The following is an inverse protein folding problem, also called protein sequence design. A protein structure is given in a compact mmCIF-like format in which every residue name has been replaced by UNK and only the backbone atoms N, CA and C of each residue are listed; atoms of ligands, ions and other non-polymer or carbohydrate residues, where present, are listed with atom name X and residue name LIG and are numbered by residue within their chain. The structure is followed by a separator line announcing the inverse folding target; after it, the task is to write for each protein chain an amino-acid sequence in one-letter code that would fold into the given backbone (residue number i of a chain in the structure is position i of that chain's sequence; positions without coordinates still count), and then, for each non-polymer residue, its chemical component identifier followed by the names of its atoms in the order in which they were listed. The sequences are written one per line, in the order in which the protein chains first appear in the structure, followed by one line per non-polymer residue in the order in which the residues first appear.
data_IF_920312560699
#
_entry.id   IF_920312560699
#
_cell.length_a   1.000
_cell.length_b   1.000
_cell.length_c   1.000
_cell.angle_alpha   90.00
_cell.angle_beta   90.00
_cell.angle_gamma   90.00
#
_symmetry.space_group_name_H-M   'P 1'
#
loop_
_entity.id
_entity.type
_entity.pdbx_description
1 polymer ?
#
# COMPACT_ATOMS: atom_id res chain seq x y z
N UNK A 1 -42.32 -3.80 39.11
CA UNK A 1 -41.25 -3.33 39.19
C UNK A 1 -41.96 -2.34 37.22
N UNK A 2 -42.05 -1.60 36.82
CA UNK A 2 -42.45 -1.19 35.79
C UNK A 2 -40.97 -1.08 34.48
N UNK A 3 -41.04 -1.70 33.42
CA UNK A 3 -40.53 -1.77 32.56
C UNK A 3 -39.80 -0.36 31.72
N UNK A 4 -38.58 -0.51 32.21
CA UNK A 4 -38.20 0.81 31.44
C UNK A 4 -37.04 0.53 30.68
N UNK A 5 -37.77 1.10 29.58
CA UNK A 5 -37.22 1.04 28.08
C UNK A 5 -35.95 2.20 28.03
N UNK A 6 -34.82 1.95 27.48
CA UNK A 6 -33.95 2.88 27.31
C UNK A 6 -32.83 2.59 26.38
N UNK A 7 -32.14 3.31 25.45
CA UNK A 7 -30.78 2.75 24.94
C UNK A 7 -29.41 3.16 25.65
N UNK A 8 -28.52 2.62 24.95
CA UNK A 8 -27.04 2.75 25.52
C UNK A 8 -26.86 4.09 25.09
N UNK A 9 -25.91 4.79 25.96
CA UNK A 9 -25.70 6.13 25.36
C UNK A 9 -23.98 5.82 25.31
N UNK A 10 -23.08 6.06 24.20
CA UNK A 10 -21.66 6.15 24.26
C UNK A 10 -21.10 7.63 24.42
N UNK A 11 -20.14 7.79 25.92
CA UNK A 11 -19.65 9.12 25.22
C UNK A 11 -17.56 9.07 25.45
N UNK A 12 -17.89 10.03 23.71
CA UNK A 12 -16.52 9.43 23.15
C UNK A 12 -15.26 9.67 24.12
N UNK A 13 -15.33 10.35 25.24
CA UNK A 13 -14.20 10.92 26.13
C UNK A 13 -13.71 9.28 26.99
N UNK A 14 -14.53 8.30 26.66
CA UNK A 14 -14.44 6.88 27.26
C UNK A 14 -13.94 6.20 26.50
N UNK A 15 -14.27 6.43 24.77
CA UNK A 15 -14.36 5.30 24.22
C UNK A 15 -12.64 5.62 23.85
N UNK A 16 -12.15 7.00 23.56
CA UNK A 16 -10.87 7.08 23.00
C UNK A 16 -9.40 6.23 23.76
N UNK A 17 -9.56 6.40 25.11
CA UNK A 17 -8.83 5.52 25.78
C UNK A 17 -8.45 4.03 25.67
N UNK A 18 -9.47 2.95 25.60
CA UNK A 18 -10.38 2.30 24.98
C UNK A 18 -9.54 1.45 23.68
N UNK A 19 -9.95 2.82 22.63
CA UNK A 19 -9.74 2.31 21.24
C UNK A 19 -7.75 2.53 21.76
N UNK A 20 -7.22 3.71 21.73
CA UNK A 20 -5.75 3.76 22.02
C UNK A 20 -4.92 2.48 22.99
N UNK A 21 -5.48 1.80 24.02
CA UNK A 21 -5.17 0.82 24.42
C UNK A 21 -5.46 -0.74 24.26
N UNK A 22 -6.72 -1.03 24.07
CA UNK A 22 -7.52 -2.22 23.86
C UNK A 22 -7.87 -2.46 22.27
N UNK A 23 -7.77 -1.68 21.18
CA UNK A 23 -8.41 -2.44 19.99
C UNK A 23 -7.35 -2.76 19.55
N UNK A 24 -6.42 -3.05 19.24
CA UNK A 24 -4.79 -3.53 18.58
C UNK A 24 -3.74 -3.38 19.68
N UNK A 25 -3.50 -4.73 19.71
CA UNK A 25 -2.06 -5.52 20.39
C UNK A 25 -0.89 -4.85 19.91
N UNK A 26 -0.85 -4.58 18.57
CA UNK A 26 0.37 -3.96 17.92
C UNK A 26 0.08 -2.59 17.18
N UNK A 27 1.16 -1.65 17.65
CA UNK A 27 0.91 -0.26 17.49
C UNK A 27 1.00 -0.19 15.27
N UNK A 28 1.90 -1.03 14.73
CA UNK A 28 2.03 -1.32 13.20
C UNK A 28 0.94 -0.74 12.48
N UNK A 29 -0.16 -1.44 13.17
CA UNK A 29 -1.80 -1.58 12.74
C UNK A 29 -2.04 0.05 11.89
N UNK A 30 -1.71 0.93 12.47
CA UNK A 30 -2.38 2.32 11.93
C UNK A 30 -2.08 2.43 10.25
N UNK A 31 -0.69 1.96 10.32
CA UNK A 31 -0.12 1.81 9.05
C UNK A 31 -1.23 1.47 7.94
N UNK A 32 -1.15 -0.23 8.11
CA UNK A 32 -2.58 -1.19 7.22
C UNK A 32 -3.63 -0.22 7.58
N UNK A 33 -4.28 0.18 8.53
CA UNK A 33 -5.65 0.90 8.25
C UNK A 33 -5.50 1.96 7.34
N UNK A 34 -4.43 3.19 7.48
CA UNK A 34 -4.81 4.14 6.76
C UNK A 34 -4.43 4.31 5.27
N UNK A 35 -3.60 3.13 4.84
CA UNK A 35 -3.29 2.51 3.57
C UNK A 35 -4.67 2.02 2.94
N UNK A 36 -5.31 0.85 4.18
CA UNK A 36 -6.71 0.50 3.34
C UNK A 36 -7.88 1.10 2.72
N UNK A 37 -7.78 2.33 3.82
CA UNK A 37 -8.60 3.20 3.96
C UNK A 37 -8.63 4.06 2.13
N UNK A 38 -7.11 4.26 1.96
CA UNK A 38 -6.70 5.22 1.19
C UNK A 38 -6.79 4.21 -0.74
N UNK A 39 -6.84 3.15 -0.56
CA UNK A 39 -7.12 1.76 -1.47
C UNK A 39 -8.28 1.99 -1.88
N UNK A 40 -9.60 1.74 -0.31
CA UNK A 40 -10.78 1.84 -1.08
C UNK A 40 -11.11 2.88 -0.98
N UNK A 41 -11.00 4.29 -0.98
CA UNK A 41 -11.41 5.87 -1.49
C UNK A 41 -11.06 5.64 -3.59
N UNK A 42 -9.51 4.74 -3.71
CA UNK A 42 -9.40 5.00 -4.60
C UNK A 42 -10.13 3.87 -5.46
N UNK A 43 -10.29 2.81 -4.80
CA UNK A 43 -11.38 1.84 -5.73
C UNK A 43 -13.04 2.17 -5.89
N UNK A 44 -13.13 3.22 -5.07
CA UNK A 44 -14.47 3.99 -5.27
C UNK A 44 -14.30 4.65 -6.36
N UNK A 45 -14.21 5.53 -5.90
CA UNK A 45 -13.32 6.33 -7.50
C UNK A 45 -13.07 5.99 -8.96
N UNK A 46 -12.83 4.59 -8.83
CA UNK A 46 -12.53 3.55 -10.00
C UNK A 46 -13.90 3.29 -10.12
N UNK A 47 -14.82 3.15 -9.34
CA UNK A 47 -16.23 2.31 -9.77
C UNK A 47 -17.02 3.48 -10.30
N UNK A 48 -16.76 4.80 -9.65
CA UNK A 48 -17.76 6.44 -10.46
C UNK A 48 -17.41 6.37 -11.45
N UNK A 49 -15.97 5.89 -11.84
CA UNK A 49 -15.58 5.86 -13.31
C UNK A 49 -16.56 4.93 -14.29
N UNK A 50 -16.10 3.59 -14.01
CA UNK A 50 -17.10 2.76 -14.86
C UNK A 50 -18.56 2.63 -14.53
N UNK A 51 -19.35 3.08 -13.61
CA UNK A 51 -20.44 3.60 -13.58
C UNK A 51 -20.52 4.51 -14.52
N UNK A 52 -20.09 5.61 -14.69
CA UNK A 52 -20.02 6.27 -15.62
C UNK A 52 -20.44 7.42 -14.54
N UNK A 53 -20.11 7.75 -13.52
CA UNK A 53 -20.70 8.90 -12.42
C UNK A 53 -19.63 9.72 -12.52
N UNK A 54 -18.41 9.72 -12.61
CA UNK A 54 -17.03 10.42 -13.09
C UNK A 54 -16.62 10.04 -14.04
N UNK A 55 -15.49 11.01 -14.86
CA UNK A 55 -14.65 10.48 -15.63
C UNK A 55 -13.13 10.72 -14.87
N UNK A 56 -12.69 9.69 -15.07
CA UNK A 56 -11.18 9.77 -15.06
C UNK A 56 -10.42 10.51 -15.60
N UNK A 57 -9.27 11.40 -15.41
CA UNK A 57 -8.22 12.09 -16.20
C UNK A 57 -7.54 11.01 -16.85
N UNK A 58 -7.25 11.07 -18.02
CA UNK A 58 -6.55 10.47 -19.03
C UNK A 58 -5.06 10.25 -18.19
N UNK A 59 -4.22 10.99 -17.70
CA UNK A 59 -3.17 10.78 -16.97
C UNK A 59 -3.42 10.12 -15.44
N UNK A 60 -4.20 9.73 -15.28
CA UNK A 60 -4.92 9.54 -13.69
C UNK A 60 -4.04 8.30 -13.24
N UNK A 61 -3.50 8.65 -12.42
CA UNK A 61 -2.32 7.34 -11.85
C UNK A 61 -2.45 7.06 -10.42
N UNK A 62 -3.49 5.61 -10.36
CA UNK A 62 -3.95 5.70 -8.25
C UNK A 62 -2.51 5.35 -7.98
N UNK A 63 -2.14 6.36 -6.84
CA UNK A 63 -1.31 5.55 -5.71
C UNK A 63 -1.51 6.02 -4.44
N UNK A 64 -0.57 5.44 -3.70
CA UNK A 64 -0.70 6.45 -2.86
C UNK A 64 0.91 6.56 -1.58
N UNK A 65 0.89 7.86 -1.91
CA UNK A 65 2.21 8.33 -1.09
C UNK A 65 2.30 8.22 0.61
N UNK A 66 3.65 7.75 0.99
CA UNK A 66 3.85 7.90 2.11
C UNK A 66 5.12 8.74 2.33
N UNK A 67 4.89 9.97 2.96
CA UNK A 67 6.31 10.69 3.53
C UNK A 67 6.07 10.83 4.73
N UNK A 68 7.79 10.30 5.17
CA UNK A 68 8.60 10.39 6.65
C UNK A 68 8.71 12.03 6.69
N UNK A 69 8.40 12.81 7.21
CA UNK A 69 9.16 14.06 8.27
C UNK A 69 9.79 13.31 9.45
N UNK A 70 11.55 13.81 9.21
CA UNK A 70 12.09 12.75 10.67
C UNK A 70 12.45 14.24 11.72
N UNK A 71 12.51 15.14 10.84
CA UNK A 71 12.35 16.57 11.68
C UNK A 71 11.23 17.31 12.02
N UNK A 72 9.94 17.38 11.02
CA UNK A 72 8.86 17.51 11.94
C UNK A 72 8.37 16.70 12.65
N UNK A 73 8.53 15.23 12.87
CA UNK A 73 7.92 14.14 13.52
C UNK A 73 6.66 13.79 13.18
N UNK A 74 6.94 13.99 11.65
CA UNK A 74 4.99 13.67 11.38
C UNK A 74 5.58 12.53 10.44
N UNK A 75 4.37 11.75 10.19
CA UNK A 75 4.32 11.24 8.88
C UNK A 75 2.58 11.19 8.34
N UNK A 76 3.07 11.58 6.87
CA UNK A 76 1.62 11.68 6.00
C UNK A 76 1.36 10.08 5.04
N UNK A 77 0.26 10.58 4.77
CA UNK A 77 -0.68 9.50 3.86
C UNK A 77 -1.54 10.41 2.73
N UNK A 78 -0.83 10.58 1.54
CA UNK A 78 -1.80 11.09 0.69
C UNK A 78 -2.03 10.16 -0.46
N UNK A 79 -3.63 9.96 -0.41
CA UNK A 79 -3.93 9.06 -1.89
C UNK A 79 -4.70 9.85 -2.63
N UNK A 80 -4.78 9.43 -3.83
CA UNK A 80 -5.49 9.92 -5.44
C UNK A 80 -7.02 9.20 -5.44
N UNK A 81 -7.80 8.86 -4.25
CA UNK A 81 -8.85 8.56 -4.16
C UNK A 81 -9.77 9.68 -4.36
N UNK A 82 -11.50 9.20 -4.16
CA UNK A 82 -12.82 9.99 -4.27
C UNK A 82 -12.84 11.67 -3.23
N UNK A 83 -11.79 11.53 -1.89
CA UNK A 83 -11.89 13.03 -1.37
C UNK A 83 -12.95 12.39 -0.61
N UNK A 84 -13.30 13.71 0.23
CA UNK A 84 -14.64 13.94 0.94
C UNK A 84 -15.07 15.87 1.24
N UNK A 85 -16.02 15.51 0.78
CA UNK A 85 -16.79 16.97 0.79
C UNK A 85 -16.74 17.12 2.62
N UNK A 86 -17.19 18.78 3.47
CA UNK A 86 -17.36 18.91 4.50
C UNK A 86 -18.05 17.66 5.43
N UNK A 87 -19.66 17.74 4.49
CA UNK A 87 -20.81 17.01 5.51
C UNK A 87 -19.65 15.51 5.55
N UNK A 88 -19.52 15.13 4.29
CA UNK A 88 -18.72 13.70 4.56
C UNK A 88 -18.01 13.69 5.42
N UNK A 89 -16.99 14.38 5.70
CA UNK A 89 -15.60 14.45 7.18
C UNK A 89 -16.74 14.40 8.15
N UNK A 90 -17.68 15.29 8.58
CA UNK A 90 -18.70 15.12 9.71
C UNK A 90 -19.05 13.47 9.78
N UNK A 91 -19.95 13.31 8.60
CA UNK A 91 -20.43 11.63 8.73
C UNK A 91 -19.53 10.29 8.84
N UNK A 92 -18.36 10.85 8.37
CA UNK A 92 -17.23 9.88 8.49
C UNK A 92 -16.07 9.67 8.82
N UNK A 93 -15.26 10.94 9.49
CA UNK A 93 -14.59 11.12 10.45
C UNK A 93 -15.09 11.30 11.87
N UNK A 94 -16.72 12.46 12.13
CA UNK A 94 -16.87 12.62 13.14
C UNK A 94 -17.74 11.71 14.14
N UNK A 95 -18.70 10.65 13.19
CA UNK A 95 -19.31 9.39 13.70
C UNK A 95 -18.27 8.36 14.06
N UNK A 96 -17.97 8.03 15.11
CA UNK A 96 -16.79 6.74 15.66
C UNK A 96 -17.91 5.53 15.15
N UNK A 97 -17.40 4.66 14.66
CA UNK A 97 -18.14 3.25 14.17
C UNK A 97 -18.82 3.61 12.93
N UNK A 98 -19.08 4.82 12.19
CA UNK A 98 -19.72 4.70 10.62
C UNK A 98 -18.73 4.47 9.66
N UNK A 99 -19.32 3.70 8.66
CA UNK A 99 -18.92 2.96 8.05
C UNK A 99 -19.52 3.73 6.47
N UNK A 100 -18.55 4.99 5.81
CA UNK A 100 -18.91 4.94 4.14
C UNK A 100 -18.68 3.97 3.82
N UNK A 101 -18.40 3.25 3.80
CA UNK A 101 -18.00 1.18 2.79
C UNK A 101 -19.28 1.00 2.39
N UNK A 102 -20.11 1.22 3.98
CA UNK A 102 -21.48 0.18 3.91
C UNK A 102 -22.49 1.30 3.01
N UNK A 103 -22.56 2.13 2.93
CA UNK A 103 -23.45 3.43 2.21
C UNK A 103 -22.94 2.97 1.43
N UNK A 104 -21.99 3.25 0.69
CA UNK A 104 -21.29 3.04 -0.45
C UNK A 104 -22.38 1.79 -1.17
N UNK A 105 -22.00 0.64 -0.31
CA UNK A 105 -22.55 -0.79 -0.86
C UNK A 105 -23.86 -0.79 -1.17
N UNK A 106 -24.61 -0.11 -0.47
CA UNK A 106 -26.07 0.16 -0.23
C UNK A 106 -26.52 0.99 -2.03
N UNK A 107 -26.18 2.10 -1.62
CA UNK A 107 -26.07 2.74 -2.71
C UNK A 107 -25.86 2.37 -3.95
N UNK A 108 -24.97 1.48 -4.13
CA UNK A 108 -24.51 0.57 -5.54
C UNK A 108 -24.56 -0.90 -5.36
N UNK A 109 -25.61 -1.31 -5.02
CA UNK A 109 -26.12 -3.06 -4.74
C UNK A 109 -26.06 -3.98 -5.70
N UNK A 110 -26.56 -3.50 -6.93
CA UNK A 110 -26.41 -3.80 -8.31
C UNK A 110 -25.55 -3.91 -8.67
N UNK A 111 -24.72 -2.94 -8.40
CA UNK A 111 -23.15 -2.76 -9.52
C UNK A 111 -21.84 -3.23 -8.92
N UNK A 112 -21.90 -2.73 -7.82
CA UNK A 112 -20.69 -3.14 -6.77
C UNK A 112 -20.24 -4.76 -6.02
N UNK A 113 -19.17 -5.40 -6.57
CA UNK A 113 -18.98 -6.17 -5.59
C UNK A 113 -18.32 -6.05 -4.34
N UNK A 114 -18.84 -6.39 -3.16
CA UNK A 114 -18.69 -6.15 -1.87
C UNK A 114 -17.13 -6.86 -1.60
N UNK A 115 -17.16 -8.07 -2.02
CA UNK A 115 -15.38 -8.40 -2.03
C UNK A 115 -14.49 -7.26 -2.28
N UNK A 116 -14.58 -6.38 -2.47
CA UNK A 116 -13.48 -5.32 -3.72
C UNK A 116 -12.97 -4.31 -2.26
N UNK A 117 -13.91 -4.08 -0.91
CA UNK A 117 -14.02 -3.12 -0.12
C UNK A 117 -13.07 -3.80 1.18
N UNK A 118 -12.26 -3.56 1.46
CA UNK A 118 -11.58 -3.41 2.87
C UNK A 118 -11.55 -3.32 4.15
N UNK A 119 -12.25 -2.08 4.25
CA UNK A 119 -12.95 -1.20 5.75
C UNK A 119 -14.23 -1.52 5.57
N UNK A 120 -14.52 -1.91 7.09
CA UNK A 120 -16.08 -2.23 6.98
C UNK A 120 -16.71 -1.71 8.42
N UNK A 121 -15.72 -1.21 9.12
CA UNK A 121 -16.00 -1.21 10.80
C UNK A 121 -16.20 0.17 11.16
N UNK A 122 -15.41 1.32 10.14
CA UNK A 122 -15.62 3.00 10.55
C UNK A 122 -14.50 2.90 11.67
N UNK A 123 -13.45 2.17 11.86
CA UNK A 123 -12.76 2.21 12.99
C UNK A 123 -11.45 2.55 12.93
N UNK A 124 -11.13 2.15 11.82
CA UNK A 124 -9.74 2.11 11.23
C UNK A 124 -8.61 3.47 11.20
N UNK A 125 -9.54 4.43 10.58
CA UNK A 125 -8.68 6.16 11.03
C UNK A 125 -8.59 6.44 12.43
N UNK A 126 -9.07 6.12 13.42
CA UNK A 126 -9.35 6.64 14.77
C UNK A 126 -7.59 5.50 15.50
N UNK A 127 -6.95 4.63 14.57
CA UNK A 127 -5.64 3.86 15.06
C UNK A 127 -4.97 4.66 14.91
N UNK A 128 -5.00 6.19 14.07
CA UNK A 128 -3.86 7.31 14.11
C UNK A 128 -3.35 8.07 15.57
N UNK A 129 -4.44 8.46 16.13
CA UNK A 129 -4.48 8.77 17.26
C UNK A 129 -3.84 7.23 18.62
N UNK A 130 -3.36 6.29 17.97
CA UNK A 130 -2.51 5.44 18.99
C UNK A 130 -1.06 5.97 18.94
N UNK A 131 -0.57 6.62 17.49
CA UNK A 131 0.67 6.81 17.65
C UNK A 131 1.15 8.57 17.43
N UNK A 132 0.17 9.27 17.69
CA UNK A 132 -0.07 10.02 16.94
C UNK A 132 -0.80 11.30 18.14
N UNK A 133 -0.43 12.94 18.77
CA UNK A 133 -1.04 13.65 19.55
C UNK A 133 -1.94 14.45 18.79
N UNK A 134 -1.54 14.38 17.39
CA UNK A 134 -2.58 15.81 16.84
C UNK A 134 -2.46 15.10 15.53
N UNK A 135 -3.97 15.00 14.62
CA UNK A 135 -4.01 14.45 13.45
C UNK A 135 -4.71 15.46 12.30
N UNK A 136 -4.09 15.68 11.13
CA UNK A 136 -5.19 16.57 9.78
C UNK A 136 -5.19 15.82 9.11
N UNK A 137 -6.65 16.42 8.23
CA UNK A 137 -6.74 15.72 7.25
C UNK A 137 -6.99 17.10 6.41
N UNK A 138 -6.68 17.12 5.18
CA UNK A 138 -6.53 17.89 4.28
C UNK A 138 -7.43 17.52 2.76
N UNK A 139 -8.68 17.10 2.35
CA UNK A 139 -9.20 16.80 1.47
C UNK A 139 -9.96 17.65 0.30
N UNK A 140 -10.20 16.70 -0.66
CA UNK A 140 -11.02 17.43 -1.46
C UNK A 140 -11.93 16.45 -2.43
N UNK A 141 -13.08 16.32 -2.43
CA UNK A 141 -14.37 15.62 -3.20
C UNK A 141 -14.32 15.74 -4.75
N UNK A 142 -14.25 14.38 -5.75
CA UNK A 142 -14.32 14.32 -6.75
C UNK A 142 -15.74 14.84 -6.71
N UNK A 143 -16.35 15.77 -6.62
CA UNK A 143 -17.69 15.92 -6.79
C UNK A 143 -17.76 17.42 -7.40
N UNK A 144 -18.55 17.88 -8.38
CA UNK A 144 -18.20 19.11 -9.17
C UNK A 144 -18.30 20.37 -7.72
N UNK A 145 -17.15 20.89 -7.95
CA UNK A 145 -17.86 22.35 -7.20
C UNK A 145 -17.42 22.29 -5.65
N UNK A 146 -17.50 21.26 -5.36
CA UNK A 146 -16.46 20.87 -4.25
C UNK A 146 -15.69 21.92 -3.80
N UNK A 147 -15.68 22.06 -2.30
CA UNK A 147 -14.56 22.96 -1.37
C UNK A 147 -13.48 22.18 -1.16
N UNK A 148 -11.89 22.23 -0.48
CA UNK A 148 -11.26 21.97 0.06
C UNK A 148 -11.70 21.55 1.72
N UNK A 149 -11.62 20.56 2.24
CA UNK A 149 -11.66 20.64 3.39
C UNK A 149 -10.47 20.59 4.34
N UNK A 150 -10.55 21.16 5.30
CA UNK A 150 -9.59 20.72 6.62
C UNK A 150 -9.39 20.79 7.46
N UNK A 151 -9.02 19.42 8.08
CA UNK A 151 -9.88 18.60 9.54
C UNK A 151 -8.77 18.24 10.36
N UNK A 152 -8.67 19.14 11.76
CA UNK A 152 -7.68 18.25 12.91
C UNK A 152 -8.10 18.69 13.82
N UNK A 153 -7.49 17.58 14.77
CA UNK A 153 -8.23 16.87 16.19
C UNK A 153 -6.29 16.80 17.03
N UNK A 154 -6.44 17.16 18.22
CA UNK A 154 -5.68 17.15 18.97
C UNK A 154 -6.06 16.03 20.18
N UNK A 155 -5.25 14.56 20.48
CA UNK A 155 -6.20 13.79 21.17
C UNK A 155 -7.65 12.95 20.72
N UNK A 156 -8.32 13.19 19.54
CA UNK A 156 -9.61 12.73 19.35
C UNK A 156 -10.51 12.93 19.69
N UNK A 157 -10.39 13.62 20.61
CA UNK A 157 -11.65 13.97 21.26
C UNK A 157 -12.32 15.38 20.24
N UNK A 158 -11.72 16.91 20.55
CA UNK A 158 -12.59 17.34 19.60
C UNK A 158 -11.60 17.59 18.69
N UNK A 159 -12.63 18.85 17.83
CA UNK A 159 -11.60 18.92 16.57
C UNK A 159 -12.46 20.25 15.81
N UNK A 160 -11.37 20.90 14.80
CA UNK A 160 -11.27 21.95 14.47
C UNK A 160 -11.88 22.00 12.93
N UNK A 161 -12.95 22.23 11.89
CA UNK A 161 -12.52 22.22 10.16
C UNK A 161 -13.06 23.63 9.96
N UNK A 162 -12.42 23.29 8.63
CA UNK A 162 -12.24 24.80 8.11
C UNK A 162 -11.98 24.47 6.71
N UNK A 163 -12.18 25.55 5.86
CA UNK A 163 -11.73 25.76 4.32
C UNK A 163 -10.30 25.20 4.04
N UNK A 164 -10.08 24.26 3.19
CA UNK A 164 -8.53 23.89 3.12
C UNK A 164 -7.98 24.76 1.79
N UNK A 165 -6.66 23.83 1.51
CA UNK A 165 -5.92 24.66 0.72
C UNK A 165 -4.90 23.38 -0.63
N UNK A 166 -6.00 22.48 -0.62
CA UNK A 166 -6.33 20.88 -1.35
C UNK A 166 -6.40 21.81 -3.01
N UNK A 167 -5.46 21.29 -3.56
CA UNK A 167 -5.66 21.59 -4.91
C UNK A 167 -6.10 20.01 -5.95
N UNK A 168 -5.61 18.70 -5.16
CA UNK A 168 -6.00 17.66 -6.36
C UNK A 168 -7.35 16.98 -5.71
N UNK A 169 -7.84 16.09 -5.99
CA UNK A 169 -9.02 15.16 -5.74
C UNK A 169 -7.78 14.23 -4.74
N UNK A 170 -8.67 13.98 -3.43
CA UNK A 170 -7.80 12.24 -2.82
C UNK A 170 -7.81 13.25 -1.50
N UNK A 171 -7.46 12.45 -0.78
CA UNK A 171 -6.95 12.17 0.96
C UNK A 171 -5.91 12.98 1.14
N UNK A 172 -4.93 13.83 1.99
CA UNK A 172 -3.65 13.78 2.67
C UNK A 172 -4.21 13.44 4.60
N UNK A 173 -3.71 12.28 4.71
CA UNK A 173 -3.51 12.47 6.55
C UNK A 173 -2.24 12.65 6.89
N UNK A 174 -2.03 13.51 8.36
CA UNK A 174 -0.79 13.86 8.64
C UNK A 174 -1.08 13.86 10.12
N UNK A 175 -0.20 12.57 10.32
CA UNK A 175 0.48 12.43 12.03
C UNK A 175 1.29 12.76 12.26
N UNK A 176 1.28 13.81 13.90
CA UNK A 176 2.20 14.38 14.39
C UNK A 176 2.63 13.32 15.82
N UNK A 177 3.86 12.76 15.04
CA UNK A 177 3.81 11.43 16.48
C UNK A 177 4.38 12.04 17.76
N UNK A 178 3.31 10.75 18.54
CA UNK A 178 3.82 11.09 20.12
C UNK A 178 5.20 10.79 20.45
N UNK A 179 6.02 11.40 21.24
CA UNK A 179 7.08 11.22 21.60
C UNK A 179 7.60 9.53 22.22
N UNK A 180 6.20 8.39 22.18
CA UNK A 180 6.32 7.51 22.29
C UNK A 180 6.70 6.45 20.86
N UNK A 181 5.81 7.48 19.98
CA UNK A 181 5.86 6.89 18.57
C UNK A 181 6.91 7.11 18.15
N UNK A 182 8.17 8.06 17.93
CA UNK A 182 9.25 8.41 17.28
C UNK A 182 9.85 7.39 16.57
N UNK A 183 9.51 6.09 16.72
CA UNK A 183 10.18 4.56 16.05
C UNK A 183 9.80 5.37 14.15
N UNK A 184 8.53 5.68 14.38
CA UNK A 184 7.90 6.32 13.00
C UNK A 184 8.32 6.78 12.07
N UNK A 185 8.76 7.96 12.86
CA UNK A 185 9.80 9.01 11.99
C UNK A 185 10.98 8.86 11.19
N UNK A 186 11.10 7.45 11.01
CA UNK A 186 12.33 6.57 10.66
C UNK A 186 11.69 5.87 9.42
N UNK A 187 12.42 6.14 7.75
CA UNK A 187 11.95 5.65 6.89
C UNK A 187 11.75 4.12 6.62
N UNK A 188 13.18 4.01 7.32
CA UNK A 188 13.42 2.31 7.65
C UNK A 188 12.27 1.60 8.45
N UNK A 189 11.68 2.09 9.31
CA UNK A 189 10.81 1.31 10.23
C UNK A 189 9.26 0.95 9.17
N UNK A 190 9.07 2.55 8.76
CA UNK A 190 7.53 2.62 7.99
C UNK A 190 7.91 1.87 6.76
N UNK A 191 9.21 1.42 6.23
CA UNK A 191 9.03 1.07 4.98
C UNK A 191 9.08 -0.87 5.70
N UNK A 192 9.56 -1.29 6.76
CA UNK A 192 9.51 -2.77 7.54
C UNK A 192 7.79 -2.97 7.33
N UNK A 193 7.31 -1.90 8.48
CA UNK A 193 5.21 -2.31 8.16
C UNK A 193 4.88 -1.99 6.97
N UNK A 194 5.30 -1.30 6.12
CA UNK A 194 4.80 -1.12 4.91
C UNK A 194 4.41 -2.56 4.22
N UNK A 195 6.35 -2.81 4.16
CA UNK A 195 6.26 -3.98 3.40
C UNK A 195 5.31 -5.74 4.25
N UNK A 196 5.22 -5.51 5.90
CA UNK A 196 4.46 -6.51 6.21
C UNK A 196 3.19 -6.60 5.83
N UNK A 197 2.65 -5.30 5.60
CA UNK A 197 1.18 -5.58 5.73
C UNK A 197 0.50 -4.90 4.39
N UNK A 198 1.14 -4.39 3.55
CA UNK A 198 0.63 -3.77 2.34
C UNK A 198 1.70 -4.28 1.42
N UNK A 199 2.51 -5.25 0.75
CA UNK A 199 3.50 -5.99 0.20
C UNK A 199 2.37 -6.26 -1.05
N UNK A 200 1.06 -6.17 -0.93
CA UNK A 200 0.19 -7.42 -1.86
C UNK A 200 -0.76 -6.26 -1.87
N UNK A 201 -0.77 -5.10 -1.64
CA UNK A 201 -2.27 -4.42 -1.90
C UNK A 201 -2.68 -3.47 -3.11
N UNK A 202 -3.71 -3.54 -3.68
CA UNK A 202 -4.43 -3.56 -5.18
C UNK A 202 -3.79 -1.68 -5.81
N UNK A 203 -3.14 -1.43 -5.00
CA UNK A 203 -2.50 0.63 -5.15
C UNK A 203 -1.27 0.23 -4.94
N UNK A 204 -0.52 0.96 -6.07
CA UNK A 204 1.01 1.47 -6.04
C UNK A 204 1.14 2.32 -4.66
N UNK A 205 1.87 1.83 -3.66
CA UNK A 205 2.27 2.45 -2.36
C UNK A 205 3.90 3.09 -2.78
N UNK A 206 4.31 4.46 -2.55
CA UNK A 206 5.46 4.64 -1.99
C UNK A 206 5.28 5.27 -1.37
N UNK A 207 7.14 5.11 -0.88
CA UNK A 207 7.29 5.82 0.33
C UNK A 207 8.65 6.94 -0.10
N UNK A 208 8.80 7.65 0.54
CA UNK A 208 9.82 8.84 0.47
C UNK A 208 10.01 9.66 1.87
N UNK A 209 11.01 10.43 1.82
CA UNK A 209 11.81 10.75 3.23
C UNK A 209 11.44 12.82 2.68
N UNK A 210 10.57 13.19 3.80
CA UNK A 210 10.38 14.92 3.21
C UNK A 210 12.29 15.07 3.36
N UNK A 211 12.28 16.26 2.32
CA UNK A 211 13.58 17.03 2.11
C UNK A 211 14.98 15.83 1.54
N UNK A 212 14.30 14.86 1.05
CA UNK A 212 15.34 13.74 0.78
C UNK A 212 15.85 14.42 -1.04
N UNK A 213 17.22 14.04 -0.45
CA UNK A 213 18.19 14.86 -2.40
C UNK A 213 17.64 13.92 -3.27
N UNK A 214 17.62 14.66 -4.07
CA UNK A 214 16.83 13.57 -5.97
C UNK A 214 17.94 13.12 -6.56
N UNK A 215 17.81 11.94 -6.28
CA UNK A 215 18.43 10.55 -7.07
C UNK A 215 18.46 10.25 -8.38
N UNK A 216 19.25 10.19 -8.76
CA UNK A 216 19.43 9.24 -10.30
C UNK A 216 19.96 8.36 -10.69
N UNK A 217 19.31 7.71 -12.08
CA UNK A 217 19.66 6.72 -12.98
C UNK A 217 19.99 7.21 -13.95
N UNK A 218 20.96 6.12 -14.41
CA UNK A 218 21.15 5.99 -16.03
C UNK A 218 20.64 5.00 -16.65
N UNK A 219 19.83 5.08 -17.47
CA UNK A 219 18.93 3.68 -18.46
C UNK A 219 19.58 4.27 -19.80
N UNK A 220 19.26 2.89 -20.17
CA UNK A 220 19.35 2.74 -22.10
C UNK A 220 18.22 3.86 -22.64
N UNK A 221 18.56 4.57 -23.39
CA UNK A 221 17.74 5.57 -23.71
C UNK A 221 16.46 4.86 -24.77
N UNK A 222 16.51 3.15 -25.08
CA UNK A 222 15.32 2.55 -25.45
C UNK A 222 14.46 2.38 -24.40
N UNK A 223 15.06 2.49 -22.89
CA UNK A 223 13.91 2.07 -21.77
C UNK A 223 13.24 3.51 -21.11
N UNK A 224 13.53 4.83 -21.88
CA UNK A 224 12.67 6.00 -21.72
C UNK A 224 11.19 5.92 -21.68
N UNK A 225 10.91 6.37 -20.58
CA UNK A 225 9.19 6.56 -21.04
C UNK A 225 9.26 7.92 -21.24
N UNK A 226 7.72 7.88 -21.32
CA UNK A 226 6.73 9.82 -21.28
C UNK A 226 7.13 10.58 -19.91
N UNK A 227 6.93 9.83 -18.81
CA UNK A 227 6.71 10.45 -17.61
C UNK A 227 8.38 10.20 -16.95
N UNK A 228 9.84 9.94 -17.41
CA UNK A 228 10.39 10.34 -17.23
C UNK A 228 10.87 11.68 -17.24
N UNK A 229 11.65 12.66 -16.19
CA UNK A 229 12.50 13.79 -16.02
C UNK A 229 14.06 13.28 -16.71
N UNK A 230 14.53 13.47 -17.75
CA UNK A 230 15.61 13.48 -18.32
C UNK A 230 16.72 14.74 -17.70
N UNK A 231 17.86 14.23 -17.27
CA UNK A 231 18.64 15.35 -17.03
C UNK A 231 19.53 15.60 -17.49
N UNK A 232 20.52 14.42 -18.09
CA UNK A 232 21.73 14.21 -18.93
C UNK A 232 21.33 13.35 -20.09
N UNK A 233 21.66 14.16 -21.44
CA UNK A 233 22.11 12.75 -22.30
C UNK A 233 23.47 12.50 -22.39
N UNK A 234 23.70 11.49 -22.14
CA UNK A 234 25.42 10.14 -22.25
C UNK A 234 25.46 9.75 -23.28
N UNK A 235 26.43 10.02 -23.92
CA UNK A 235 26.90 9.24 -25.25
C UNK A 235 28.34 8.01 -24.56
N UNK A 236 28.24 6.62 -24.98
CA UNK A 236 29.40 6.15 -24.70
C UNK A 236 29.99 5.35 -26.19
N UNK A 237 30.94 6.14 -26.16
CA UNK A 237 31.58 5.89 -27.85
C UNK A 237 32.03 4.10 -28.12
N UNK A 238 32.07 4.29 -29.34
CA UNK A 238 32.38 2.46 -29.42
C UNK A 238 33.68 2.22 -28.90
N UNK A 239 34.14 1.05 -28.45
CA UNK A 239 35.81 0.88 -27.70
C UNK A 239 35.73 0.07 -28.78
N UNK A 240 37.07 0.26 -29.66
CA UNK A 240 37.47 -0.78 -30.00
C UNK A 240 39.19 -0.97 -29.78
N UNK A 241 39.48 -1.97 -29.66
CA UNK A 241 40.68 -2.91 -29.37
C UNK A 241 41.28 -3.55 -30.64
N UNK A 242 42.66 -3.23 -30.72
CA UNK A 242 43.88 -3.94 -31.77
C UNK A 242 44.23 -5.15 -31.41
N UNK A 243 43.51 -6.37 -32.18
CA UNK A 243 44.13 -7.84 -31.96
C UNK A 243 44.96 -7.83 -32.97
N UNK A 244 45.46 -9.00 -32.59
CA UNK A 244 46.60 -9.96 -33.88
C UNK A 244 45.18 -10.55 -34.28
N UNK A 245 45.25 -11.47 -35.61
CA UNK A 245 44.64 -11.82 -36.27
C UNK A 245 45.57 -13.49 -36.55
N UNK A 246 45.08 -14.39 -36.84
CA UNK A 246 45.73 -15.67 -36.84
C UNK A 246 46.91 -15.61 -37.95
N UNK A 247 47.05 -14.78 -39.04
CA UNK A 247 47.69 -14.19 -39.70
C UNK A 247 49.02 -12.76 -39.08
N UNK A 248 49.05 -12.95 -37.98
CA UNK A 248 49.97 -11.65 -37.24
C UNK A 248 50.03 -10.58 -38.13
N UNK A 249 48.45 -9.79 -38.46
CA UNK A 249 48.08 -8.65 -38.51
C UNK A 249 47.31 -8.31 -37.79
N UNK A 250 47.24 -6.95 -37.63
CA UNK A 250 46.76 -5.27 -36.76
C UNK A 250 45.35 -6.18 -37.12
N UNK A 251 44.15 -6.18 -36.47
CA UNK A 251 42.78 -5.91 -36.76
C UNK A 251 42.21 -4.85 -35.73
N UNK A 252 41.51 -4.13 -35.98
CA UNK A 252 40.29 -3.54 -35.16
C UNK A 252 39.15 -3.84 -34.51
N UNK A 253 38.98 -4.94 -33.64
CA UNK A 253 37.72 -4.91 -33.23
C UNK A 253 36.94 -3.91 -32.45
N UNK A 254 35.51 -4.03 -32.70
CA UNK A 254 34.85 -3.41 -32.06
C UNK A 254 34.71 -4.39 -31.08
N UNK A 255 34.89 -3.77 -29.50
CA UNK A 255 34.40 -4.68 -28.53
C UNK A 255 32.93 -4.33 -27.63
N UNK A 256 32.82 -3.06 -27.52
CA UNK A 256 31.68 -2.47 -27.54
C UNK A 256 31.03 -1.61 -28.39
N UNK A 257 29.88 -1.62 -28.74
CA UNK A 257 29.10 -0.82 -29.40
C UNK A 257 28.51 0.53 -29.20
N UNK A 258 28.85 1.30 -29.93
CA UNK A 258 28.41 2.97 -28.99
C UNK A 258 26.98 2.59 -28.82
N UNK A 259 26.59 3.29 -27.46
CA UNK A 259 25.44 3.08 -26.53
C UNK A 259 25.00 4.83 -26.00
N UNK A 260 23.63 4.97 -26.97
CA UNK A 260 22.98 6.51 -25.82
C UNK A 260 22.71 6.18 -25.02
N UNK A 261 22.70 6.55 -23.91
CA UNK A 261 22.24 6.31 -22.41
C UNK A 261 21.74 8.04 -22.05
N UNK A 262 20.80 7.58 -21.21
CA UNK A 262 20.13 8.87 -20.31
C UNK A 262 20.50 8.76 -18.96
N UNK A 263 20.29 10.19 -18.31
CA UNK A 263 20.47 9.89 -16.67
C UNK A 263 18.99 10.99 -16.24
N UNK A 264 18.93 10.25 -15.70
CA UNK A 264 16.95 10.58 -15.71
C UNK A 264 16.77 10.76 -13.71
N UNK A 265 15.81 11.45 -12.93
CA UNK A 265 15.28 11.40 -12.04
C UNK A 265 15.39 9.90 -11.77
N UNK A 266 15.82 9.43 -10.46
CA UNK A 266 15.38 8.34 -10.30
C UNK A 266 14.00 7.84 -9.56
N UNK A 267 13.62 6.54 -10.92
CA UNK A 267 12.12 6.05 -10.75
C UNK A 267 11.48 6.03 -9.28
N UNK A 268 10.58 6.27 -8.46
CA UNK A 268 9.72 5.76 -7.41
C UNK A 268 9.67 4.32 -7.98
N UNK A 269 9.88 3.73 -6.57
CA UNK A 269 9.71 2.24 -6.96
C UNK A 269 8.63 1.59 -5.71
N UNK A 270 7.55 1.19 -6.28
CA UNK A 270 6.00 0.76 -5.17
C UNK A 270 6.36 -0.03 -4.52
N UNK A 271 6.46 -0.05 -3.14
CA UNK A 271 6.24 -1.27 -1.71
C UNK A 271 5.53 -2.21 -2.38
N UNK A 272 4.01 -1.99 -3.14
CA UNK A 272 2.93 -2.91 -3.14
C UNK A 272 3.24 -3.41 -4.38
N UNK A 273 3.04 -4.89 -4.94
CA UNK A 273 3.06 -5.73 -6.03
C UNK A 273 1.45 -6.08 -6.28
N UNK A 274 0.99 -5.04 -7.06
CA UNK A 274 -0.86 -4.59 -7.59
C UNK A 274 -1.65 -5.88 -8.12
N UNK A 275 -0.42 -6.88 -8.53
CA UNK A 275 -1.14 -7.96 -8.87
C UNK A 275 -0.48 -9.27 -8.50
N UNK A 276 -0.60 -9.59 -7.30
CA UNK A 276 0.36 -10.57 -6.76
C UNK A 276 -0.16 -12.38 -7.46
N UNK A 277 1.11 -13.34 -7.54
CA UNK A 277 1.22 -13.97 -8.41
C UNK A 277 -0.02 -15.03 -8.28
N UNK A 278 -0.39 -15.03 -6.87
CA UNK A 278 -1.64 -16.11 -6.51
C UNK A 278 -3.06 -15.50 -7.10
N UNK A 279 -3.03 -13.92 -8.13
CA UNK A 279 -4.21 -13.57 -8.63
C UNK A 279 -4.33 -13.80 -10.16
N UNK A 280 -3.12 -14.38 -10.60
CA UNK A 280 -3.20 -14.78 -12.30
C UNK A 280 -3.38 -16.42 -12.30
N UNK A 281 -3.75 -16.34 -13.38
CA UNK A 281 -4.17 -17.74 -13.83
C UNK A 281 -2.83 -19.15 -13.50
N UNK A 282 -2.76 -19.89 -13.40
CA UNK A 282 -1.59 -20.85 -12.91
C UNK A 282 -1.29 -20.94 -14.70
N UNK A 283 -1.47 -21.20 -15.66
CA UNK A 283 -1.50 -21.17 -17.25
C UNK A 283 -0.24 -20.06 -17.44
N UNK A 284 -0.59 -18.59 -16.75
CA UNK A 284 0.25 -18.00 -17.22
C UNK A 284 1.71 -17.57 -16.42
N UNK A 285 1.83 -18.78 -15.40
CA UNK A 285 2.83 -18.22 -14.72
C UNK A 285 3.33 -19.07 -15.02
N UNK A 286 5.30 -18.95 -14.95
CA UNK A 286 6.56 -19.82 -15.29
C UNK A 286 6.96 -20.39 -13.87
N UNK A 287 7.12 -21.25 -14.04
CA UNK A 287 8.39 -22.00 -12.59
C UNK A 287 9.07 -20.98 -12.22
N UNK A 288 9.91 -20.06 -13.08
CA UNK A 288 10.84 -19.43 -12.52
C UNK A 288 10.21 -18.03 -11.43
N UNK A 289 8.76 -17.28 -11.85
CA UNK A 289 8.28 -16.77 -11.14
C UNK A 289 7.62 -17.28 -9.71
N UNK A 290 6.75 -18.33 -9.78
CA UNK A 290 7.19 -19.13 -8.68
C UNK A 290 8.04 -18.86 -7.72
N UNK A 291 9.48 -19.72 -8.20
CA UNK A 291 10.21 -19.61 -7.38
C UNK A 291 10.81 -18.52 -6.82
N UNK A 292 10.81 -17.43 -7.39
CA UNK A 292 11.21 -16.14 -7.02
C UNK A 292 10.40 -15.42 -5.81
N UNK A 293 8.86 -15.82 -5.94
CA UNK A 293 7.52 -15.32 -5.34
C UNK A 293 7.97 -15.99 -3.95
N UNK A 294 8.00 -17.27 -3.72
CA UNK A 294 8.71 -18.49 -2.87
C UNK A 294 9.61 -17.22 -1.69
N UNK A 295 10.96 -17.14 -2.35
CA UNK A 295 11.84 -16.42 -2.30
C UNK A 295 11.49 -15.36 -1.44
N UNK A 296 10.42 -14.26 -2.08
CA UNK A 296 10.29 -13.13 -1.70
C UNK A 296 9.31 -12.97 -0.96
N UNK A 297 8.31 -13.91 -0.83
CA UNK A 297 7.07 -14.18 0.52
C UNK A 297 7.62 -14.77 1.67
N UNK A 298 8.56 -15.66 1.65
CA UNK A 298 9.34 -16.64 2.86
C UNK A 298 10.95 -16.56 3.35
N UNK A 299 11.59 -15.40 2.59
CA UNK A 299 12.50 -15.23 2.75
C UNK A 299 13.04 -16.33 2.54
N UNK A 300 13.05 -17.06 2.03
CA UNK A 300 13.94 -18.59 1.60
C UNK A 300 14.62 -19.14 0.63
N UNK A 301 15.75 -19.03 0.50
CA UNK A 301 16.63 -19.43 -1.00
C UNK A 301 16.77 -20.69 -1.26
N UNK A 302 16.51 -21.31 -0.26
CA UNK A 302 16.17 -22.84 -0.97
C UNK A 302 15.02 -22.85 -2.04
N UNK A 303 15.39 -23.41 -3.32
CA UNK A 303 14.19 -24.01 -3.90
C UNK A 303 13.34 -25.10 -3.30
N UNK A 304 12.07 -24.65 -3.35
CA UNK A 304 10.39 -25.63 -2.72
C UNK A 304 10.82 -26.78 -3.55
N UNK A 305 10.14 -27.86 -3.19
CA UNK A 305 10.39 -29.00 -4.09
C UNK A 305 9.01 -28.93 -5.29
N UNK A 306 8.22 -28.44 -4.82
CA UNK A 306 6.81 -28.21 -5.76
C UNK A 306 5.87 -27.22 -5.17
N UNK A 307 4.68 -26.51 -5.66
CA UNK A 307 3.73 -25.83 -5.63
C UNK A 307 2.74 -26.29 -6.17
N UNK A 308 1.09 -26.18 -5.43
CA UNK A 308 0.09 -26.14 -5.72
C UNK A 308 -0.62 -24.97 -6.16
N UNK A 309 -1.08 -24.26 -7.05
CA UNK A 309 -1.31 -23.27 -7.17
C UNK A 309 -2.76 -23.12 -7.19
N UNK A 310 -3.67 -22.64 -6.08
CA UNK A 310 -5.44 -22.56 -5.85
C UNK A 310 -5.67 -21.64 -6.42
N UNK A 311 -7.36 -21.63 -7.37
CA UNK A 311 -8.07 -20.83 -7.50
C UNK A 311 -9.04 -21.68 -7.60
N UNK A 312 -9.79 -21.23 -6.75
CA UNK A 312 -11.07 -22.00 -6.98
C UNK A 312 -11.94 -21.39 -6.07
N UNK A 313 -13.10 -21.23 -6.96
CA UNK A 313 -14.30 -20.49 -6.84
C UNK A 313 -15.50 -20.39 -5.93
N UNK A 314 -15.48 -22.24 -5.75
CA UNK A 314 -16.49 -22.88 -5.07
C UNK A 314 -16.25 -23.89 -4.55
N UNK A 315 -16.69 -24.15 -2.98
CA UNK A 315 -17.08 -23.28 -2.18
C UNK A 315 -17.27 -22.06 -1.52
N UNK A 316 -15.56 -21.95 -1.51
CA UNK A 316 -15.07 -21.09 -1.18
C UNK A 316 -14.38 -20.58 -2.14
N UNK A 317 -14.65 -18.82 -2.16
CA UNK A 317 -13.36 -18.16 -3.00
C UNK A 317 -12.16 -18.38 -2.57
N UNK A 318 -11.34 -19.09 -2.68
CA UNK A 318 -10.25 -19.12 -2.23
C UNK A 318 -9.01 -19.01 -3.48
N UNK A 319 -7.95 -18.03 -3.28
CA UNK A 319 -6.66 -18.02 -4.52
C UNK A 319 -5.54 -17.92 -3.14
N UNK A 320 -4.52 -18.63 -3.75
CA UNK A 320 -3.42 -18.96 -3.02
C UNK A 320 -2.62 -19.87 -3.28
N UNK A 321 -1.50 -20.24 -3.13
CA UNK A 321 0.04 -21.02 -3.33
C UNK A 321 0.53 -21.37 -2.46
N UNK A 322 0.44 -22.91 -2.33
CA UNK A 322 0.91 -24.17 -1.63
C UNK A 322 2.06 -24.54 -1.64
N UNK A 323 3.31 -23.84 -0.92
CA UNK A 323 4.64 -24.44 -1.24
C UNK A 323 5.09 -25.82 -0.35
N UNK A 324 5.70 -26.61 -1.07
CA UNK A 324 6.49 -27.47 -0.09
C UNK A 324 8.29 -27.45 -0.02
N UNK A 325 8.63 -26.72 1.07
CA UNK A 325 10.05 -26.50 1.30
C UNK A 325 11.17 -28.15 0.60
N UNK A 326 12.03 -28.03 0.41
CA UNK A 326 12.88 -28.91 0.77
C UNK A 326 13.52 -28.79 2.13
N UNK A 327 12.75 -29.74 3.25
CA UNK A 327 12.85 -29.87 4.64
C UNK A 327 14.45 -30.51 4.92
N UNK A 328 15.39 -30.19 5.44
CA UNK A 328 16.21 -30.96 6.39
C UNK A 328 15.94 -31.47 7.43
N UNK A 329 15.40 -32.32 7.76
CA UNK A 329 14.59 -33.44 8.84
C UNK A 329 15.79 -33.05 10.20
N UNK A 330 16.88 -33.29 10.02
CA UNK A 330 17.43 -32.92 11.28
C UNK A 330 18.09 -31.64 11.58
N UNK A 331 17.91 -30.18 10.80
CA UNK A 331 18.28 -29.17 11.44
C UNK A 331 16.69 -28.05 10.71
N UNK A 332 16.13 -28.08 10.61
CA UNK A 332 15.05 -27.37 9.76
C UNK A 332 13.78 -27.69 10.95
N UNK A 333 12.89 -27.03 11.08
CA UNK A 333 11.39 -26.56 12.04
C UNK A 333 10.72 -27.11 11.21
N UNK A 334 9.59 -28.18 11.53
CA UNK A 334 8.91 -28.86 10.37
C UNK A 334 7.55 -27.91 10.72
N UNK A 335 7.54 -26.40 11.20
CA UNK A 335 6.27 -25.83 11.07
C UNK A 335 6.07 -25.34 9.93
N UNK A 336 4.61 -25.52 9.47
CA UNK A 336 4.43 -25.21 8.29
C UNK A 336 3.83 -23.41 8.68
N UNK A 337 4.11 -22.33 7.93
CA UNK A 337 4.05 -21.02 7.74
C UNK A 337 2.82 -20.83 7.05
N UNK A 338 1.69 -20.29 7.20
CA UNK A 338 0.36 -20.05 6.41
C UNK A 338 0.37 -18.70 6.75
N UNK A 339 0.87 -17.57 5.65
CA UNK A 339 0.62 -15.96 5.38
C UNK A 339 -0.96 -15.81 5.37
N UNK A 340 -1.85 -15.52 5.31
CA UNK A 340 -3.29 -15.14 5.33
C UNK A 340 -3.42 -13.73 5.13
N UNK A 341 -4.34 -13.55 3.56
CA UNK A 341 -4.40 -12.42 3.41
C UNK A 341 -5.96 -12.42 3.30
N UNK A 342 -6.63 -11.03 3.42
CA UNK A 342 -8.51 -10.50 2.66
C UNK A 342 -7.94 -9.40 2.01
N UNK A 343 -8.42 -9.60 0.60
CA UNK A 343 -8.80 -8.51 -0.07
C UNK A 343 -6.96 -8.06 -0.46
N UNK A 344 -6.02 -8.91 -0.44
CA UNK A 344 -4.76 -8.56 -0.63
C UNK A 344 -4.04 -7.96 0.51
N UNK A 345 -4.68 -7.78 1.55
CA UNK A 345 -4.03 -7.00 2.67
C UNK A 345 -3.92 -8.29 3.53
N UNK A 346 -2.18 -8.45 3.85
CA UNK A 346 -1.97 -9.13 5.16
C UNK A 346 -2.71 -8.73 6.28
N UNK A 347 -3.32 -10.06 6.81
CA UNK A 347 -4.12 -10.35 8.10
C UNK A 347 -3.06 -10.91 9.37
N UNK A 348 -2.85 -12.20 8.99
CA UNK A 348 -1.84 -12.45 10.27
C UNK A 348 -0.67 -14.16 9.52
N UNK A 349 0.37 -14.22 10.58
CA UNK A 349 1.22 -15.59 10.28
C UNK A 349 0.23 -16.68 10.81
N UNK A 350 -0.08 -18.02 10.67
CA UNK A 350 -0.49 -18.86 11.30
C UNK A 350 0.74 -20.07 11.01
N UNK A 351 1.09 -20.11 12.45
CA UNK A 351 1.99 -21.50 12.34
C UNK A 351 1.30 -22.68 12.94
N UNK A 352 1.47 -23.55 12.04
CA UNK A 352 0.89 -25.18 13.08
C UNK A 352 2.03 -25.97 12.67
N UNK A 353 2.30 -26.71 13.89
CA UNK A 353 3.27 -27.85 13.78
C UNK A 353 2.29 -28.99 12.73
N UNK A 354 3.03 -29.41 11.90
CA UNK A 354 2.36 -30.41 10.57
C UNK A 354 2.88 -31.88 11.11
N UNK A 355 2.93 -32.34 12.56
CA UNK A 355 3.06 -33.15 13.06
C UNK A 355 3.03 -33.21 14.47
N UNK A 356 1.42 -32.95 14.60
CA UNK A 356 1.48 -33.49 16.24
C UNK A 356 1.14 -35.09 15.94
N UNK A 357 1.95 -36.00 16.78
CA UNK A 357 1.95 -37.39 16.82
C UNK A 357 0.81 -37.73 17.69
N UNK A 358 -0.79 -38.17 17.74
CA UNK A 358 -1.08 -38.62 18.37
C UNK A 358 -1.12 -39.93 19.50
#
# INVERSE_FOLDING_TARGET
MQSRKGSLSIESENMFPIIKKWLYSDHDIFIRELVSNGCDAITKLKKLDIMGEYTLPDDYKPSIQVVVDTEGKSLSFTDTGLGMTEDEVDEYINQVAFSGATDFLEKYKDKANEEQIIGHFGLGFYSAFMVADRVTIDTLSWKEGATPVRWESEGGINFEMSEGDKKEIGTTITLYLSEDSLEFANEYRVREVLTKYCSFMPVEIFLSKEGAEQEYETIDKEELREDDVVVENIVEEAKTEERENENGEKEVVEVSPRKEKVKINKRPVSISTTTPLWMKHPNDCTDDEYKEFYRSVFNDYKEPLFWIHLNMDYPFNLKGILYFPKVNTEYDNLEGVIKLYNNQVFIADISRKLFQSS
#
